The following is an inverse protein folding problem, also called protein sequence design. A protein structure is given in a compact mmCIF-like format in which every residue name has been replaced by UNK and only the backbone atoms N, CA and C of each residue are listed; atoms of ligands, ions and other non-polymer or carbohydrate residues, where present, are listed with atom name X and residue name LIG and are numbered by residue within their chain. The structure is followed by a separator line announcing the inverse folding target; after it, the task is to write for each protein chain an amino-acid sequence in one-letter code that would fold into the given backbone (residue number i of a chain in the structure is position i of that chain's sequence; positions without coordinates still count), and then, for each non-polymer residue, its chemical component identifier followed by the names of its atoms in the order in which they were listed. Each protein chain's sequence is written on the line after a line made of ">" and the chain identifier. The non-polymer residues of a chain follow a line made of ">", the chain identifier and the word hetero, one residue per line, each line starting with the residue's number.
data_IF_740679986002
#
_entry.id   IF_740679986002
#
_cell.length_a   1.000
_cell.length_b   1.000
_cell.length_c   1.000
_cell.angle_alpha   90.00
_cell.angle_beta   90.00
_cell.angle_gamma   90.00
#
_symmetry.space_group_name_H-M   'P 1'
#
loop_
_entity.id
_entity.type
_entity.pdbx_description
1 polymer ?
#
# COMPACT_ATOMS: atom_id res chain seq x y z
N UNK A 1 -0.86 51.13 14.64
CA UNK A 1 -1.37 51.66 15.28
C UNK A 1 -1.85 50.97 16.94
N UNK A 2 -1.15 51.25 17.98
CA UNK A 2 -1.59 50.05 18.82
C UNK A 2 -2.49 50.40 19.56
N UNK A 3 -3.23 49.40 19.76
CA UNK A 3 -4.51 48.78 21.37
C UNK A 3 -3.71 46.97 21.65
N UNK A 4 -3.45 47.31 22.92
CA UNK A 4 -4.10 45.92 23.84
C UNK A 4 -4.27 46.73 25.19
N UNK A 5 -5.41 46.17 26.15
CA UNK A 5 -5.53 45.33 26.23
C UNK A 5 -6.62 44.64 26.49
N UNK A 6 -7.58 42.98 26.98
CA UNK A 6 -7.39 42.91 27.88
C UNK A 6 -8.20 41.56 28.32
N UNK A 7 -8.47 40.78 29.04
CA UNK A 7 -8.48 39.49 29.69
C UNK A 7 -9.67 38.80 29.77
N UNK A 8 -8.90 36.96 29.42
CA UNK A 8 -10.00 36.10 30.47
C UNK A 8 -10.94 35.95 29.33
N UNK A 9 -11.15 34.31 28.28
CA UNK A 9 -11.85 33.45 28.71
C UNK A 9 -11.01 32.38 27.65
N UNK A 10 -11.70 30.74 28.42
CA UNK A 10 -10.64 29.70 27.61
C UNK A 10 -10.20 29.37 25.89
N UNK A 11 -9.06 29.59 25.74
CA UNK A 11 -9.18 29.24 24.08
C UNK A 11 -9.30 27.91 24.07
N UNK A 12 -10.69 27.63 23.85
CA UNK A 12 -10.80 26.94 22.93
C UNK A 12 -10.18 27.29 21.55
N UNK A 13 -9.56 26.89 20.35
CA UNK A 13 -8.84 27.30 19.31
C UNK A 13 -10.07 26.39 18.14
N UNK A 14 -11.07 27.13 18.20
CA UNK A 14 -12.22 25.80 16.97
C UNK A 14 -11.31 26.98 16.01
N UNK A 15 -10.36 25.76 15.08
CA UNK A 15 -10.20 25.79 13.67
C UNK A 15 -11.58 25.29 13.08
N UNK A 16 -12.08 26.46 12.89
CA UNK A 16 -13.22 26.02 11.98
C UNK A 16 -12.43 25.91 10.61
N UNK A 17 -12.37 24.34 10.16
CA UNK A 17 -11.85 24.06 8.88
C UNK A 17 -12.82 24.44 8.34
N UNK A 18 -13.61 24.91 6.93
CA UNK A 18 -14.25 25.27 6.28
C UNK A 18 -15.45 23.96 6.08
N UNK A 19 -16.55 24.20 6.43
CA UNK A 19 -18.22 23.43 6.05
C UNK A 19 -17.82 22.58 5.20
N UNK A 20 -17.80 21.33 4.70
CA UNK A 20 -17.58 19.99 3.86
C UNK A 20 -19.63 19.87 3.70
N UNK A 21 -20.17 21.12 3.89
CA UNK A 21 -21.75 20.88 3.59
C UNK A 21 -22.12 21.04 2.20
N UNK A 22 -21.32 20.48 1.45
CA UNK A 22 -21.64 20.05 -0.02
C UNK A 22 -21.04 18.28 -0.43
N UNK A 23 -20.32 16.97 0.90
CA UNK A 23 -20.29 16.30 0.41
C UNK A 23 -21.51 15.51 0.15
N UNK A 24 -22.86 16.04 -0.49
CA UNK A 24 -24.32 15.15 -0.78
C UNK A 24 -24.45 14.59 -2.12
N UNK A 25 -23.08 13.89 -2.89
CA UNK A 25 -23.10 13.52 -3.91
C UNK A 25 -22.13 12.58 -4.00
N UNK A 26 -22.29 11.84 -4.63
CA UNK A 26 -21.80 10.07 -4.43
C UNK A 26 -21.28 9.60 -5.39
N UNK A 27 -19.50 10.87 -5.37
CA UNK A 27 -18.70 10.22 -6.17
C UNK A 27 -17.66 9.87 -5.34
N UNK A 28 -17.14 8.23 -5.86
CA UNK A 28 -16.27 7.57 -5.30
C UNK A 28 -14.71 8.39 -5.02
N UNK A 29 -14.16 8.87 -4.09
CA UNK A 29 -13.39 9.24 -3.16
C UNK A 29 -11.60 8.85 -4.13
N UNK A 30 -11.71 7.60 -4.37
CA UNK A 30 -10.60 6.95 -5.28
C UNK A 30 -10.40 7.71 -6.08
N UNK A 31 -11.04 8.41 -6.83
CA UNK A 31 -10.80 8.89 -8.24
C UNK A 31 -9.27 10.12 -8.25
N UNK A 32 -9.64 10.83 -6.86
CA UNK A 32 -8.69 12.07 -6.86
C UNK A 32 -6.91 11.65 -6.60
N UNK A 33 -7.30 10.22 -5.85
CA UNK A 33 -5.96 9.50 -5.87
C UNK A 33 -5.10 8.95 -6.37
N UNK A 34 -5.87 8.26 -7.50
CA UNK A 34 -5.61 7.43 -8.70
C UNK A 34 -5.31 8.31 -9.64
N UNK A 35 -6.07 9.77 -10.10
CA UNK A 35 -5.29 10.77 -10.95
C UNK A 35 -4.06 11.15 -10.37
N UNK A 36 -3.71 11.78 -9.20
CA UNK A 36 -2.38 12.31 -8.61
C UNK A 36 -1.31 11.25 -8.84
N UNK A 37 -1.26 9.72 -8.58
CA UNK A 37 -0.27 8.72 -8.75
C UNK A 37 -0.16 8.74 -10.25
N UNK A 38 -1.05 8.38 -11.03
CA UNK A 38 -1.32 8.16 -12.32
C UNK A 38 -1.16 8.96 -13.31
N UNK A 39 -0.81 10.49 -13.09
CA UNK A 39 -0.64 11.33 -13.83
C UNK A 39 0.87 11.11 -14.71
N UNK A 40 1.66 10.66 -13.96
CA UNK A 40 3.11 10.50 -14.63
C UNK A 40 3.99 8.90 -15.11
N UNK A 41 2.77 8.09 -15.26
CA UNK A 41 2.85 6.36 -15.60
C UNK A 41 2.38 6.28 -17.03
N UNK A 42 3.03 6.12 -17.95
CA UNK A 42 3.18 6.07 -19.37
C UNK A 42 3.11 4.58 -19.82
N UNK A 43 2.57 3.47 -18.16
CA UNK A 43 2.94 2.01 -18.73
C UNK A 43 2.06 1.21 -19.83
N UNK A 44 2.71 1.13 -21.01
CA UNK A 44 1.90 0.42 -22.51
C UNK A 44 1.44 1.32 -22.69
N UNK A 45 1.36 3.07 -22.49
CA UNK A 45 0.94 3.60 -23.54
C UNK A 45 1.39 3.61 -24.94
N UNK A 46 0.25 3.65 -25.75
CA UNK A 46 0.87 3.45 -27.43
C UNK A 46 0.70 2.20 -27.81
N UNK A 47 0.51 0.44 -26.83
CA UNK A 47 0.88 -0.67 -27.27
C UNK A 47 -0.56 -1.18 -27.55
N UNK A 48 -0.65 -1.85 -29.06
CA UNK A 48 -2.17 -2.01 -29.60
C UNK A 48 -2.07 -3.78 -28.84
N UNK A 49 -3.18 -4.02 -27.57
CA UNK A 49 -3.44 -4.83 -27.10
C UNK A 49 -4.21 -6.17 -28.21
N UNK A 50 -4.53 -5.86 -29.37
CA UNK A 50 -4.89 -7.07 -30.31
C UNK A 50 -3.88 -7.83 -31.11
N UNK A 51 -2.49 -6.87 -31.05
CA UNK A 51 -1.26 -7.76 -31.65
C UNK A 51 -1.48 -9.00 -30.48
N UNK A 52 -1.85 -9.43 -29.23
CA UNK A 52 -1.90 -10.75 -28.42
C UNK A 52 -2.80 -11.55 -29.25
N UNK A 53 -3.59 -11.25 -30.25
CA UNK A 53 -4.31 -12.32 -30.85
C UNK A 53 -3.89 -13.11 -32.29
N UNK A 54 -2.41 -12.49 -32.55
CA UNK A 54 -1.75 -13.10 -33.79
C UNK A 54 -0.75 -14.24 -33.53
N UNK A 55 -1.22 -14.76 -34.08
CA UNK A 55 -0.25 -16.08 -34.22
C UNK A 55 1.09 -16.16 -34.14
N UNK A 56 1.66 -14.83 -34.65
CA UNK A 56 2.79 -14.66 -34.80
C UNK A 56 3.30 -13.79 -33.88
N UNK A 57 2.81 -13.21 -32.46
CA UNK A 57 3.25 -12.52 -31.35
C UNK A 57 3.14 -13.85 -30.08
N UNK A 58 4.84 -14.34 -30.10
CA UNK A 58 5.40 -15.11 -29.36
C UNK A 58 5.97 -14.59 -27.92
N UNK A 59 6.59 -15.47 -27.16
CA UNK A 59 6.95 -15.28 -25.97
C UNK A 59 8.17 -14.19 -26.03
N UNK A 60 9.11 -14.40 -26.78
CA UNK A 60 10.11 -13.27 -27.65
C UNK A 60 9.38 -11.80 -27.93
N UNK A 61 8.22 -11.73 -28.21
CA UNK A 61 7.38 -10.79 -28.32
C UNK A 61 6.87 -10.07 -26.91
N UNK A 62 6.24 -10.65 -26.34
CA UNK A 62 5.91 -10.69 -24.90
C UNK A 62 7.23 -10.36 -24.41
N UNK A 63 8.48 -10.97 -24.39
CA UNK A 63 9.20 -10.35 -23.75
C UNK A 63 9.78 -9.25 -23.37
N UNK A 64 9.87 -8.63 -25.03
CA UNK A 64 10.48 -7.34 -25.40
C UNK A 64 9.94 -5.93 -25.39
N UNK A 65 8.63 -6.26 -25.74
CA UNK A 65 7.56 -5.33 -25.81
C UNK A 65 6.38 -5.17 -24.49
N UNK A 66 6.60 -6.29 -23.87
CA UNK A 66 5.91 -6.28 -22.14
C UNK A 66 6.60 -6.17 -21.28
N UNK A 67 7.11 -7.06 -21.07
CA UNK A 67 7.96 -8.03 -19.63
C UNK A 67 9.35 -6.77 -19.37
N UNK A 68 9.93 -6.07 -20.56
CA UNK A 68 11.27 -5.16 -20.64
C UNK A 68 10.52 -3.90 -20.19
N UNK A 69 9.61 -3.31 -20.75
CA UNK A 69 8.80 -2.29 -20.39
C UNK A 69 8.76 -2.26 -18.82
N UNK A 70 7.71 -3.26 -18.47
CA UNK A 70 7.24 -3.33 -17.08
C UNK A 70 8.87 -3.41 -16.06
N UNK A 71 9.64 -3.97 -16.23
CA UNK A 71 10.32 -4.19 -15.32
C UNK A 71 11.44 -2.41 -15.52
N UNK A 72 11.68 -2.12 -16.40
CA UNK A 72 12.13 -0.40 -16.66
C UNK A 72 11.45 0.03 -15.74
N UNK A 73 9.72 -0.35 -15.65
CA UNK A 73 8.88 0.76 -15.42
C UNK A 73 9.03 0.52 -13.63
N UNK A 74 9.15 -0.22 -13.31
CA UNK A 74 9.48 -0.88 -11.54
C UNK A 74 11.27 -0.14 -11.17
N UNK A 75 11.93 -0.12 -12.15
CA UNK A 75 12.94 0.90 -11.57
C UNK A 75 13.78 -0.27 -12.14
N UNK A 76 14.26 -1.92 -12.48
CA UNK A 76 15.23 -2.43 -13.00
C UNK A 76 15.92 -2.02 -13.95
N UNK A 77 17.30 -2.23 -14.44
CA UNK A 77 17.86 -2.37 -15.47
C UNK A 77 18.99 -3.36 -15.62
N UNK A 78 19.92 -3.43 -16.79
CA UNK A 78 20.81 -4.22 -16.80
C UNK A 78 22.28 -4.06 -15.99
N UNK A 79 22.21 -2.74 -15.46
CA UNK A 79 23.07 -2.56 -13.97
C UNK A 79 22.63 -2.55 -12.87
N UNK A 80 23.59 -2.35 -11.88
CA UNK A 80 23.64 -2.28 -10.50
C UNK A 80 22.78 -0.96 -9.97
N UNK A 81 22.24 -0.55 -8.77
CA UNK A 81 22.07 -1.39 -8.02
C UNK A 81 20.55 -2.53 -8.01
N UNK A 82 19.87 -2.27 -8.76
CA UNK A 82 18.47 -2.97 -9.22
C UNK A 82 18.71 -3.98 -10.66
N UNK A 83 19.36 -4.66 -10.78
CA UNK A 83 19.52 -5.77 -12.09
C UNK A 83 18.72 -6.67 -12.38
N UNK A 84 18.46 -6.49 -13.79
CA UNK A 84 18.01 -7.44 -14.53
C UNK A 84 19.03 -8.51 -14.95
N UNK A 85 19.29 -9.75 -14.32
CA UNK A 85 19.82 -11.41 -14.91
C UNK A 85 18.80 -12.05 -15.55
N UNK A 86 19.52 -12.02 -17.13
CA UNK A 86 18.84 -12.88 -18.16
C UNK A 86 19.47 -14.30 -17.90
N UNK A 87 19.16 -15.50 -18.43
CA UNK A 87 19.91 -16.25 -18.91
C UNK A 87 20.52 -17.11 -17.72
N UNK A 88 20.14 -17.07 -16.56
CA UNK A 88 20.95 -17.62 -15.59
C UNK A 88 20.48 -19.71 -15.87
N UNK A 89 21.70 -19.65 -15.68
CA UNK A 89 22.54 -21.17 -15.58
C UNK A 89 21.62 -21.89 -14.56
N UNK A 90 20.73 -22.25 -13.83
CA UNK A 90 20.22 -22.94 -12.79
C UNK A 90 20.96 -24.62 -12.47
N UNK A 91 22.04 -25.12 -12.19
CA UNK A 91 22.01 -26.60 -12.18
C UNK A 91 21.00 -26.96 -11.06
N UNK A 92 19.98 -27.85 -11.44
CA UNK A 92 19.53 -28.23 -10.05
C UNK A 92 19.97 -29.59 -9.68
N UNK A 93 19.97 -29.15 -8.25
CA UNK A 93 20.79 -30.05 -7.30
C UNK A 93 20.35 -31.56 -7.32
N UNK A 94 21.17 -32.33 -8.11
CA UNK A 94 21.21 -33.76 -8.38
C UNK A 94 19.77 -34.67 -8.38
N UNK A 95 19.41 -34.62 -9.73
CA UNK A 95 18.44 -35.61 -9.78
C UNK A 95 18.89 -36.48 -10.84
N UNK A 96 19.10 -37.53 -9.62
CA UNK A 96 19.86 -39.02 -10.15
C UNK A 96 18.42 -39.98 -10.84
N UNK A 97 18.85 -40.34 -12.23
CA UNK A 97 17.84 -41.62 -12.89
C UNK A 97 18.80 -42.70 -12.33
N UNK A 98 18.02 -43.43 -11.99
CA UNK A 98 19.03 -44.76 -11.29
C UNK A 98 20.37 -44.08 -10.85
N UNK A 99 21.70 -45.15 -11.29
CA UNK A 99 22.87 -44.68 -10.48
C UNK A 99 24.07 -43.36 -11.61
N UNK A 100 22.83 -42.74 -12.87
CA UNK A 100 23.48 -42.35 -13.57
C UNK A 100 23.06 -40.47 -12.68
N UNK A 101 23.75 -40.16 -12.85
CA UNK A 101 23.83 -38.29 -12.51
C UNK A 101 23.28 -37.38 -13.57
N UNK A 102 22.07 -36.98 -14.31
CA UNK A 102 21.79 -36.19 -15.02
C UNK A 102 22.19 -34.55 -14.40
N UNK A 103 22.68 -33.80 -15.41
CA UNK A 103 22.95 -32.52 -15.13
C UNK A 103 21.55 -31.83 -15.69
N UNK A 104 20.38 -31.41 -14.94
CA UNK A 104 19.25 -30.57 -15.38
C UNK A 104 19.51 -29.21 -14.92
N UNK A 105 19.72 -28.60 -16.29
CA UNK A 105 19.92 -26.78 -16.04
C UNK A 105 18.09 -26.53 -16.52
N UNK A 106 17.89 -25.41 -15.63
CA UNK A 106 16.91 -24.78 -15.76
C UNK A 106 16.83 -23.62 -16.09
N UNK A 107 16.38 -22.63 -16.63
CA UNK A 107 17.18 -21.08 -17.22
C UNK A 107 15.70 -20.29 -17.17
N UNK A 108 15.08 -19.58 -16.22
CA UNK A 108 14.66 -18.67 -15.64
C UNK A 108 14.38 -17.19 -17.27
N UNK A 109 13.46 -16.76 -17.49
CA UNK A 109 14.03 -15.71 -18.40
C UNK A 109 14.43 -14.33 -17.52
N UNK A 110 13.70 -14.39 -16.50
CA UNK A 110 14.48 -13.18 -15.50
C UNK A 110 14.65 -13.77 -13.84
N UNK A 111 16.27 -13.24 -13.04
CA UNK A 111 16.37 -13.33 -12.19
C UNK A 111 16.36 -11.54 -11.97
N UNK A 112 16.02 -11.07 -11.01
CA UNK A 112 15.73 -9.71 -10.43
C UNK A 112 16.83 -9.72 -8.98
N UNK A 113 17.83 -8.48 -9.39
CA UNK A 113 18.30 -8.26 -7.99
C UNK A 113 17.81 -7.05 -7.35
N UNK A 114 17.48 -6.49 -6.83
CA UNK A 114 17.42 -5.34 -5.50
C UNK A 114 18.33 -4.97 -4.66
N UNK A 115 18.99 -4.00 -4.60
CA UNK A 115 20.20 -3.84 -3.97
C UNK A 115 21.00 -4.75 -3.92
N UNK A 116 21.59 -5.38 -5.07
CA UNK A 116 22.59 -6.63 -4.84
C UNK A 116 21.96 -8.25 -4.60
N UNK A 117 20.66 -8.07 -3.83
CA UNK A 117 20.39 -9.58 -3.12
C UNK A 117 19.29 -9.53 -4.53
N UNK A 118 19.37 -11.23 -4.37
CA UNK A 118 18.11 -11.66 -5.14
C UNK A 118 16.81 -11.72 -4.56
N UNK A 119 15.92 -10.76 -5.21
CA UNK A 119 14.43 -10.37 -5.22
C UNK A 119 13.34 -11.14 -5.38
N UNK A 120 13.18 -11.39 -6.74
CA UNK A 120 12.31 -12.06 -7.14
C UNK A 120 12.58 -12.77 -8.22
N UNK A 121 12.08 -13.90 -9.18
CA UNK A 121 11.68 -14.01 -10.49
C UNK A 121 10.91 -13.75 -11.25
N UNK A 122 10.74 -13.73 -12.74
CA UNK A 122 9.71 -13.89 -13.29
C UNK A 122 9.79 -14.94 -14.91
N UNK A 123 8.93 -15.45 -15.13
CA UNK A 123 9.09 -16.26 -16.16
C UNK A 123 7.68 -16.04 -17.38
N UNK A 124 8.49 -15.30 -18.13
CA UNK A 124 7.00 -15.06 -19.29
C UNK A 124 6.80 -16.37 -20.11
N UNK A 125 5.71 -16.24 -20.78
CA UNK A 125 5.24 -17.26 -21.56
C UNK A 125 4.40 -16.04 -23.51
N UNK A 126 4.22 -17.06 -23.76
CA UNK A 126 2.98 -16.71 -24.98
C UNK A 126 2.02 -16.84 -24.60
N UNK A 127 1.71 -15.89 -25.29
CA UNK A 127 -0.34 -14.82 -24.91
C UNK A 127 -1.44 -16.36 -24.65
N UNK A 128 -1.35 -17.57 -25.64
CA UNK A 128 -2.41 -18.13 -25.10
C UNK A 128 -2.12 -19.26 -24.12
N UNK A 129 -0.89 -19.12 -23.26
CA UNK A 129 -0.60 -19.94 -22.42
C UNK A 129 -0.92 -19.61 -20.90
N UNK A 130 -1.59 -20.38 -20.16
CA UNK A 130 -1.94 -20.71 -18.92
C UNK A 130 -1.19 -19.96 -17.89
N UNK A 131 -1.19 -19.55 -17.07
CA UNK A 131 0.04 -18.83 -15.84
C UNK A 131 -0.64 -18.73 -14.74
N UNK A 132 -1.58 -18.55 -14.39
CA UNK A 132 -2.51 -18.98 -13.03
C UNK A 132 -2.28 -20.18 -11.81
N UNK A 133 -2.02 -21.49 -12.50
CA UNK A 133 -2.29 -22.68 -12.72
C UNK A 133 -0.89 -23.68 -13.49
N UNK A 134 -0.88 -24.80 -13.17
CA UNK A 134 -0.02 -26.05 -13.90
C UNK A 134 1.07 -26.04 -14.05
N UNK A 135 1.40 -26.14 -14.77
CA UNK A 135 3.29 -26.57 -15.34
C UNK A 135 3.89 -25.31 -15.28
N UNK A 136 3.56 -24.35 -16.09
CA UNK A 136 4.22 -22.95 -16.19
C UNK A 136 4.27 -22.28 -14.58
N UNK A 137 2.83 -22.42 -13.56
CA UNK A 137 3.37 -22.01 -12.34
C UNK A 137 4.27 -22.63 -11.72
N UNK A 138 4.43 -24.18 -11.06
CA UNK A 138 5.43 -25.43 -10.71
C UNK A 138 6.79 -25.16 -11.46
N UNK A 139 7.01 -24.40 -13.22
CA UNK A 139 8.31 -24.42 -13.83
C UNK A 139 8.94 -22.63 -12.77
N UNK A 140 8.04 -22.06 -12.49
CA UNK A 140 8.42 -20.74 -11.86
C UNK A 140 8.84 -20.56 -10.44
N UNK A 141 8.34 -21.70 -10.25
CA UNK A 141 8.11 -22.01 -8.27
C UNK A 141 9.69 -22.38 -8.15
N UNK A 142 9.75 -23.70 -8.82
CA UNK A 142 10.88 -24.24 -9.28
C UNK A 142 12.39 -23.11 -9.35
N UNK A 143 11.94 -22.12 -9.85
CA UNK A 143 13.36 -21.27 -10.35
C UNK A 143 13.10 -20.59 -8.64
N UNK A 144 12.35 -19.96 -8.03
CA UNK A 144 12.06 -19.48 -7.33
C UNK A 144 12.82 -19.55 -5.83
N UNK A 145 12.58 -21.32 -5.14
CA UNK A 145 12.85 -22.14 -4.42
C UNK A 145 14.39 -22.76 -4.99
N UNK A 146 14.94 -22.59 -6.06
CA UNK A 146 16.02 -23.08 -6.54
C UNK A 146 16.98 -22.27 -5.33
N UNK A 147 18.22 -23.12 -5.52
CA UNK A 147 19.53 -23.15 -3.51
C UNK A 147 19.94 -21.73 -4.19
N UNK A 148 20.40 -21.30 -5.38
CA UNK A 148 21.25 -20.47 -6.17
C UNK A 148 20.55 -18.90 -6.66
N UNK A 149 19.22 -19.31 -6.27
CA UNK A 149 18.29 -18.06 -6.46
C UNK A 149 17.89 -17.77 -4.92
N UNK A 150 17.05 -18.39 -4.26
CA UNK A 150 15.82 -18.33 -2.78
C UNK A 150 15.71 -17.13 -2.88
N UNK A 151 14.34 -17.07 -3.44
CA UNK A 151 13.58 -15.88 -3.11
C UNK A 151 11.89 -16.22 -2.87
N UNK A 152 11.43 -15.43 -2.04
CA UNK A 152 9.91 -15.52 -1.38
C UNK A 152 9.09 -15.36 -3.26
N UNK A 153 9.15 -14.29 -3.69
CA UNK A 153 8.36 -14.55 -4.77
C UNK A 153 8.58 -14.47 -5.99
N UNK A 154 7.74 -15.00 -6.98
CA UNK A 154 7.69 -15.40 -8.52
C UNK A 154 6.71 -14.53 -9.10
N UNK A 155 7.02 -14.37 -10.36
CA UNK A 155 5.51 -13.81 -11.11
C UNK A 155 6.04 -14.63 -12.55
N UNK A 156 4.68 -14.74 -13.81
CA UNK A 156 4.30 -14.87 -14.55
C UNK A 156 3.97 -13.94 -15.40
N UNK A 157 4.48 -13.78 -16.55
CA UNK A 157 3.71 -13.01 -17.67
C UNK A 157 3.46 -13.48 -19.06
N UNK A 158 2.40 -13.74 -19.44
CA UNK A 158 2.08 -14.11 -20.58
C UNK A 158 1.52 -12.78 -21.85
N UNK A 159 1.69 -11.51 -21.37
CA UNK A 159 1.02 -10.29 -21.59
C UNK A 159 0.01 -9.76 -21.90
N UNK A 160 -1.03 -10.52 -21.25
CA UNK A 160 -2.54 -10.97 -21.43
C UNK A 160 -2.66 -9.99 -19.94
N UNK A 161 -1.80 -11.31 -18.65
CA UNK A 161 -1.67 -10.77 -17.39
C UNK A 161 -0.97 -11.14 -16.40
N UNK A 162 -0.48 -10.56 -15.30
CA UNK A 162 0.59 -10.61 -14.88
C UNK A 162 0.44 -11.21 -13.13
N UNK A 163 0.68 -12.17 -13.04
CA UNK A 163 0.68 -13.27 -12.01
C UNK A 163 1.87 -12.89 -11.17
N UNK A 164 1.18 -13.02 -10.17
CA UNK A 164 2.82 -12.84 -8.48
C UNK A 164 2.15 -14.15 -7.72
N UNK A 165 3.16 -14.59 -7.26
CA UNK A 165 3.16 -15.22 -6.24
C UNK A 165 3.97 -15.30 -4.91
N UNK A 166 3.93 -15.78 -3.40
CA UNK A 166 4.43 -16.00 -2.60
C UNK A 166 5.14 -17.65 -2.58
N UNK A 167 6.25 -17.73 -2.52
CA UNK A 167 6.23 -19.37 -2.59
C UNK A 167 5.77 -20.27 -1.15
N UNK A 168 5.11 -19.10 -0.05
CA UNK A 168 4.99 -20.11 1.38
C UNK A 168 3.14 -19.89 0.77
N UNK A 169 2.54 -19.48 0.34
CA UNK A 169 1.14 -18.79 0.23
C UNK A 169 -0.08 -18.88 -1.48
N UNK A 170 -0.63 -19.80 -1.46
CA UNK A 170 -1.63 -20.43 -1.93
C UNK A 170 -3.06 -19.44 -1.78
N UNK A 171 -3.81 -18.77 -2.68
CA UNK A 171 -3.84 -19.00 -4.24
C UNK A 171 -2.65 -17.77 -4.46
N UNK A 172 -2.33 -17.00 -5.83
CA UNK A 172 -1.77 -15.83 -5.75
C UNK A 172 -2.12 -15.18 -5.39
N UNK A 173 -1.13 -14.09 -5.13
CA UNK A 173 -0.95 -12.96 -3.95
C UNK A 173 -1.62 -11.25 -4.93
N UNK A 174 -1.59 -11.63 -6.34
CA UNK A 174 -1.18 -10.55 -6.89
C UNK A 174 -1.86 -11.24 -8.41
N UNK A 175 -3.13 -11.13 -8.98
CA UNK A 175 -3.43 -11.34 -10.69
C UNK A 175 -4.75 -10.01 -11.40
N UNK A 176 -3.63 -9.83 -12.43
CA UNK A 176 -4.27 -8.82 -13.56
C UNK A 176 -4.14 -8.63 -14.54
N UNK A 177 -4.63 -8.32 -15.54
CA UNK A 177 -4.73 -7.96 -16.74
C UNK A 177 -3.41 -6.68 -16.81
N UNK A 178 -2.57 -7.23 -18.27
CA UNK A 178 -1.97 -5.96 -18.09
C UNK A 178 -2.12 -4.84 -18.64
N UNK A 179 -3.50 -4.50 -19.49
CA UNK A 179 -4.19 -3.59 -19.98
C UNK A 179 -4.57 -2.49 -18.62
N UNK A 180 -4.99 -2.65 -17.83
CA UNK A 180 -5.76 -2.50 -16.70
C UNK A 180 -4.72 -2.26 -15.46
N UNK A 181 -3.58 -2.91 -15.58
CA UNK A 181 -2.22 -3.06 -14.53
C UNK A 181 -1.86 -1.23 -13.95
N UNK A 182 -2.16 -0.69 -14.35
CA UNK A 182 -1.88 0.96 -14.35
C UNK A 182 -3.12 1.52 -12.97
N UNK A 183 -4.22 0.75 -12.77
CA UNK A 183 -4.93 1.03 -12.22
C UNK A 183 -4.69 -0.07 -10.98
N UNK A 184 -3.89 -0.58 -11.04
CA UNK A 184 -3.06 -1.54 -9.59
C UNK A 184 -1.87 -1.56 -9.45
N UNK A 185 -1.42 -0.20 -10.70
CA UNK A 185 0.10 -0.23 -10.28
C UNK A 185 0.80 0.36 -8.60
N UNK A 186 0.46 0.84 -7.59
CA UNK A 186 0.93 0.77 -6.49
C UNK A 186 1.17 0.09 -6.00
N UNK A 187 -0.15 -1.15 -5.81
CA UNK A 187 0.40 -2.50 -5.55
C UNK A 187 1.50 -3.31 -6.33
N UNK A 188 1.56 -2.99 -7.52
CA UNK A 188 2.68 -3.90 -8.21
C UNK A 188 3.68 -3.40 -7.91
N UNK A 189 4.20 -1.83 -7.17
CA UNK A 189 5.64 -0.87 -7.12
C UNK A 189 5.72 -1.89 -5.74
N UNK A 190 4.75 -1.74 -4.63
CA UNK A 190 4.78 -2.49 -3.49
C UNK A 190 5.34 -4.18 -3.22
N UNK A 191 5.21 -4.95 -4.42
CA UNK A 191 5.47 -6.25 -4.52
C UNK A 191 6.99 -6.36 -5.26
N UNK A 192 6.69 -5.17 -6.16
CA UNK A 192 8.08 -6.11 -7.25
C UNK A 192 8.45 -4.57 -7.27
N UNK A 193 8.65 -3.33 -7.21
CA UNK A 193 9.09 -2.25 -7.46
C UNK A 193 10.41 -2.10 -6.85
N UNK A 194 11.30 -0.41 -6.99
CA UNK A 194 12.07 -0.45 -6.20
C UNK A 194 12.04 1.07 -5.64
N UNK A 195 13.02 1.83 -4.75
CA UNK A 195 13.07 2.57 -4.33
C UNK A 195 13.61 3.61 -5.16
N UNK A 196 14.02 3.29 -6.50
CA UNK A 196 14.42 4.48 -8.18
C UNK A 196 13.19 4.66 -8.15
N UNK A 197 11.84 4.76 -8.10
CA UNK A 197 10.76 4.74 -8.94
C UNK A 197 9.54 5.01 -8.49
N UNK A 198 10.02 5.38 -6.77
CA UNK A 198 8.69 5.97 -6.08
C UNK A 198 8.91 7.50 -6.05
N UNK A 199 7.38 8.26 -6.43
CA UNK A 199 7.65 9.46 -6.53
C UNK A 199 8.28 10.06 -5.23
N UNK A 200 9.00 10.99 -5.72
CA UNK A 200 9.82 11.51 -4.31
C UNK A 200 10.56 11.34 -3.53
N UNK A 201 10.37 9.46 -4.23
CA UNK A 201 11.40 8.97 -3.08
C UNK A 201 10.49 8.03 -1.32
N UNK A 202 9.05 8.45 -1.80
CA UNK A 202 8.12 7.86 -1.09
C UNK A 202 7.43 6.95 -1.33
N UNK A 203 7.17 5.71 -0.82
CA UNK A 203 6.56 4.51 -1.15
C UNK A 203 5.31 5.06 -1.40
N UNK A 204 4.79 4.35 -2.63
CA UNK A 204 3.21 5.10 -3.49
C UNK A 204 1.70 4.67 -2.44
N UNK A 205 2.06 3.43 -1.88
CA UNK A 205 1.27 3.19 -1.03
C UNK A 205 1.54 3.90 0.61
N UNK A 206 2.32 4.44 1.10
CA UNK A 206 1.72 5.51 1.74
C UNK A 206 2.09 6.74 1.71
N UNK A 207 0.76 7.69 2.62
CA UNK A 207 0.47 9.01 2.41
C UNK A 207 1.13 9.13 3.45
N UNK A 208 1.80 10.90 3.65
CA UNK A 208 2.23 12.00 4.56
C UNK A 208 0.96 11.56 5.89
N UNK A 209 2.24 11.47 7.19
CA UNK A 209 1.35 11.76 8.42
C UNK A 209 0.72 12.58 9.22
N UNK A 210 -0.52 12.89 9.03
CA UNK A 210 -1.54 13.67 9.79
C UNK A 210 -0.11 14.39 10.71
N UNK A 211 -0.59 13.52 11.92
CA UNK A 211 0.20 13.83 13.02
C UNK A 211 1.87 14.64 12.79
N UNK A 212 2.45 14.38 11.97
CA UNK A 212 3.67 15.00 12.02
C UNK A 212 3.43 15.84 11.12
N UNK A 213 2.63 15.96 10.24
CA UNK A 213 2.08 17.62 9.95
C UNK A 213 1.47 18.71 10.78
N UNK A 214 0.86 18.15 11.14
CA UNK A 214 0.33 19.21 12.81
C UNK A 214 1.37 19.54 13.69
N UNK A 215 2.66 18.56 14.16
CA UNK A 215 3.66 19.29 14.61
C UNK A 215 4.46 19.86 13.70
N UNK A 216 4.31 19.46 13.39
CA UNK A 216 5.66 20.47 11.91
C UNK A 216 5.51 22.49 11.30
N UNK A 217 3.86 21.89 11.34
CA UNK A 217 3.05 23.47 11.64
C UNK A 217 3.18 24.48 12.78
N UNK A 218 3.02 23.15 13.80
CA UNK A 218 3.35 24.14 15.61
C UNK A 218 2.04 23.89 15.82
N UNK A 219 1.40 23.27 15.65
CA UNK A 219 -0.06 22.87 16.13
C UNK A 219 -0.14 21.53 17.17
N UNK A 220 0.79 21.38 18.08
CA UNK A 220 1.11 20.45 18.63
C UNK A 220 1.00 21.06 20.27
N UNK A 221 1.76 22.43 20.43
CA UNK A 221 1.43 22.96 21.49
C UNK A 221 1.16 24.34 21.71
N UNK A 222 0.96 24.80 22.84
CA UNK A 222 0.67 26.40 22.75
C UNK A 222 2.23 27.36 22.96
N UNK A 223 2.06 28.21 23.24
CA UNK A 223 3.59 29.02 23.64
C UNK A 223 3.84 28.90 25.12
N UNK A 224 3.29 28.15 25.90
CA UNK A 224 3.65 27.85 27.50
C UNK A 224 4.13 26.02 27.59
N UNK A 225 3.63 25.37 26.31
CA UNK A 225 3.98 24.06 25.98
C UNK A 225 3.00 23.17 26.12
N UNK A 226 1.86 23.73 26.40
CA UNK A 226 0.48 22.85 26.77
C UNK A 226 -0.23 22.59 25.44
N UNK A 227 0.06 21.05 24.97
CA UNK A 227 -0.67 20.06 24.35
C UNK A 227 -1.91 20.97 23.80
N UNK A 228 -2.14 21.80 22.48
CA UNK A 228 -3.14 21.94 21.91
C UNK A 228 -4.41 20.60 21.62
N UNK A 229 -5.66 21.20 22.27
CA UNK A 229 -6.82 20.06 21.90
C UNK A 229 -7.17 19.96 20.17
N UNK A 230 -7.34 19.21 19.85
CA UNK A 230 -7.37 19.21 18.16
C UNK A 230 -9.02 18.34 18.00
N UNK A 231 -10.28 19.09 17.26
CA UNK A 231 -11.25 18.43 16.90
C UNK A 231 -11.08 18.11 15.45
N UNK A 232 -11.11 17.03 15.37
CA UNK A 232 -10.68 16.80 13.27
C UNK A 232 -12.29 15.93 12.85
N UNK A 233 -12.74 16.70 12.03
CA UNK A 233 -14.03 16.48 12.10
C UNK A 233 -13.88 15.51 10.50
N UNK A 234 -15.06 14.54 10.19
CA UNK A 234 -14.97 13.97 9.05
C UNK A 234 -14.00 12.79 9.07
N UNK A 235 -14.02 12.19 9.64
CA UNK A 235 -12.50 11.17 9.64
C UNK A 235 -13.28 9.67 9.64
N UNK A 236 -12.86 8.81 8.40
CA UNK A 236 -13.20 7.44 7.91
C UNK A 236 -12.17 7.38 9.04
N UNK A 237 -12.60 6.08 9.70
CA UNK A 237 -11.92 5.27 10.25
C UNK A 237 -11.77 3.57 9.41
N UNK A 238 -10.93 3.50 8.83
CA UNK A 238 -10.72 1.96 8.22
C UNK A 238 -9.87 0.98 8.84
N UNK A 239 -8.64 1.60 9.36
CA UNK A 239 -8.53 0.02 10.22
C UNK A 239 -8.73 0.74 11.64
N UNK A 240 -8.57 -0.54 12.65
CA UNK A 240 -8.39 -0.66 13.63
C UNK A 240 -7.67 -1.82 14.67
N UNK A 241 -6.98 -1.47 14.98
CA UNK A 241 -6.19 -2.93 15.86
C UNK A 241 -6.07 -2.69 17.40
N UNK A 242 -5.71 -3.72 18.47
CA UNK A 242 -4.95 -4.07 19.69
C UNK A 242 -3.55 -4.05 19.88
N UNK A 243 -3.11 -3.24 19.41
CA UNK A 243 -1.28 -3.11 19.34
C UNK A 243 -0.80 -3.81 20.23
N UNK A 244 -0.84 -3.60 21.66
CA UNK A 244 -0.66 -4.44 22.85
C UNK A 244 -1.89 -4.02 23.64
N UNK A 245 -1.82 -5.05 25.05
CA UNK A 245 -2.58 -4.40 25.75
C UNK A 245 -2.70 -3.10 26.41
N UNK A 246 -4.14 -2.65 26.69
CA UNK A 246 -4.69 -0.94 26.98
C UNK A 246 -4.21 -0.17 26.13
N UNK A 247 -3.31 -0.76 25.02
CA UNK A 247 -3.54 0.34 23.93
C UNK A 247 -4.02 -0.17 22.13
N UNK A 248 -5.28 0.44 22.13
CA UNK A 248 -5.93 0.80 20.85
C UNK A 248 -4.92 1.58 19.71
N UNK A 249 -5.31 1.37 18.51
CA UNK A 249 -5.53 2.47 17.52
C UNK A 249 -6.20 2.09 16.04
N UNK A 250 -6.87 3.94 15.89
CA UNK A 250 -7.74 3.50 14.90
C UNK A 250 -6.87 4.57 13.64
N UNK A 251 -6.96 4.03 12.40
CA UNK A 251 -6.46 4.63 11.46
C UNK A 251 -7.58 4.92 10.20
N UNK A 252 -6.95 5.75 9.89
CA UNK A 252 -7.97 6.71 8.21
C UNK A 252 -7.11 7.14 7.21
N UNK A 253 -7.62 7.43 5.89
CA UNK A 253 -7.11 8.36 5.21
C UNK A 253 -7.69 9.60 5.18
N UNK A 254 -7.00 10.67 5.75
CA UNK A 254 -7.81 11.94 6.10
C UNK A 254 -7.40 12.58 4.55
N UNK A 255 -8.65 13.48 3.78
CA UNK A 255 -8.42 14.50 2.69
C UNK A 255 -8.87 15.91 3.12
N UNK A 256 -7.71 16.57 3.05
CA UNK A 256 -8.22 18.35 3.08
C UNK A 256 -8.07 19.11 1.88
N UNK A 257 -8.97 19.64 1.84
CA UNK A 257 -9.20 20.84 0.84
C UNK A 257 -8.22 21.94 1.32
N UNK A 258 -6.89 22.21 0.78
CA UNK A 258 -6.12 23.19 1.21
C UNK A 258 -6.39 24.64 0.72
N UNK A 259 -6.52 24.44 -1.14
CA UNK A 259 -7.54 25.48 -1.97
C UNK A 259 -8.46 25.28 -2.77
N UNK A 260 -9.15 26.04 -3.17
CA UNK A 260 -10.34 25.75 -4.29
C UNK A 260 -10.21 24.43 -5.30
N UNK A 261 -10.68 23.36 -4.73
CA UNK A 261 -10.30 22.32 -5.89
C UNK A 261 -8.98 21.60 -5.82
N UNK A 262 -8.40 21.76 -5.07
CA UNK A 262 -6.93 21.15 -4.13
C UNK A 262 -6.99 20.06 -3.06
N UNK A 263 -6.87 19.08 -3.68
CA UNK A 263 -7.20 18.01 -2.44
C UNK A 263 -5.52 17.80 -1.65
N UNK A 264 -4.90 16.97 -0.38
CA UNK A 264 -4.53 16.55 0.05
C UNK A 264 -4.75 15.22 1.05
N UNK A 265 -3.90 14.15 0.72
CA UNK A 265 -4.38 13.16 1.43
C UNK A 265 -3.77 12.73 2.03
N UNK A 266 -3.74 12.48 3.85
CA UNK A 266 -2.71 12.04 5.14
C UNK A 266 -3.08 10.71 5.45
N UNK A 267 -2.44 9.75 6.22
CA UNK A 267 -2.66 9.22 6.82
C UNK A 267 -2.79 9.90 8.32
N UNK A 268 -4.27 9.60 9.31
CA UNK A 268 -4.18 10.05 10.44
C UNK A 268 -4.37 8.59 11.58
N UNK A 269 -3.72 8.72 12.41
CA UNK A 269 -3.91 7.62 13.59
C UNK A 269 -4.22 8.16 15.28
N UNK A 270 -5.11 7.48 15.45
CA UNK A 270 -5.41 7.47 16.80
C UNK A 270 -4.87 6.50 17.74
N UNK A 271 -4.16 6.56 18.55
CA UNK A 271 -4.07 6.12 19.72
C UNK A 271 -5.00 6.36 21.37
N UNK A 272 -5.52 5.30 21.75
CA UNK A 272 -6.57 5.59 22.79
C UNK A 272 -6.23 3.94 23.71
N UNK A 273 -6.46 4.10 24.79
CA UNK A 273 -7.13 3.13 25.82
C UNK A 273 -7.74 2.35 25.81
N UNK A 274 -8.29 1.13 26.78
CA UNK A 274 -9.13 0.58 26.72
C UNK A 274 -10.24 1.22 27.15
N UNK A 275 -10.13 1.92 28.37
CA UNK A 275 -11.33 3.13 28.53
C UNK A 275 -12.24 3.85 27.70
N UNK A 276 -11.31 4.04 26.52
CA UNK A 276 -11.88 5.27 25.45
C UNK A 276 -12.28 4.01 24.78
N UNK A 277 -11.80 3.03 24.04
CA UNK A 277 -12.35 1.56 23.19
C UNK A 277 -13.77 1.79 23.64
N UNK A 278 -14.31 1.18 25.01
CA UNK A 278 -15.49 0.56 25.71
C UNK A 278 -16.45 1.76 25.66
N UNK A 279 -15.96 2.93 26.46
CA UNK A 279 -16.81 3.88 26.69
C UNK A 279 -17.37 5.21 25.13
N UNK A 280 -15.38 4.97 24.43
CA UNK A 280 -16.25 6.02 23.44
C UNK A 280 -16.34 5.28 21.71
N UNK A 281 -15.06 4.87 21.76
CA UNK A 281 -15.12 3.88 20.23
C UNK A 281 -16.43 3.29 19.73
N UNK A 282 -16.52 2.64 20.53
CA UNK A 282 -16.97 0.97 20.31
C UNK A 282 -19.28 1.86 20.38
N UNK A 283 -19.66 2.27 21.55
CA UNK A 283 -20.59 3.14 21.40
C UNK A 283 -20.66 3.94 20.06
N UNK A 284 -19.65 4.87 19.71
CA UNK A 284 -19.72 4.88 18.17
C UNK A 284 -19.95 4.41 16.78
N UNK A 285 -19.63 3.54 17.19
CA UNK A 285 -20.28 2.27 15.89
C UNK A 285 -21.31 1.81 15.95
N UNK A 286 -22.08 1.73 14.48
CA UNK A 286 -23.05 1.14 14.51
C UNK A 286 -23.04 -0.55 14.41
N UNK A 287 -24.05 -0.98 15.25
CA UNK A 287 -24.72 -2.19 16.13
C UNK A 287 -24.00 -3.20 15.27
N UNK A 288 -24.15 -3.56 13.84
CA UNK A 288 -23.35 -4.78 13.11
C UNK A 288 -21.73 -4.50 13.54
N UNK A 289 -21.43 -3.63 12.81
CA UNK A 289 -20.43 -3.11 12.90
C UNK A 289 -19.51 -3.21 14.40
N UNK A 290 -19.94 -2.78 15.36
CA UNK A 290 -19.71 -2.93 16.66
C UNK A 290 -19.14 -4.51 17.11
N UNK A 291 -20.29 -5.38 16.57
CA UNK A 291 -20.17 -6.53 17.21
C UNK A 291 -18.40 -7.51 16.24
N UNK A 292 -18.76 -6.87 14.77
CA UNK A 292 -17.34 -7.45 13.97
C UNK A 292 -16.46 -6.57 14.67
N UNK A 293 -15.82 -5.47 14.68
CA UNK A 293 -14.83 -5.31 15.90
C UNK A 293 -14.39 -5.92 16.90
N UNK A 294 -15.52 -5.72 17.94
CA UNK A 294 -14.94 -6.49 18.93
C UNK A 294 -14.50 -8.28 19.04
N UNK A 295 -14.98 -8.96 17.64
CA UNK A 295 -14.73 -10.14 17.23
C UNK A 295 -13.19 -9.95 16.83
N UNK A 296 -13.15 -9.14 16.27
CA UNK A 296 -12.18 -9.32 15.44
C UNK A 296 -10.77 -8.76 16.14
N UNK A 297 -10.84 -8.21 17.46
CA UNK A 297 -9.75 -7.29 17.97
C UNK A 297 -9.63 -8.47 19.50
N UNK A 298 -10.59 -9.57 19.49
CA UNK A 298 -10.40 -10.54 20.46
C UNK A 298 -9.58 -12.33 20.16
N UNK A 299 -9.26 -11.71 18.49
CA UNK A 299 -8.49 -13.16 17.80
C UNK A 299 -7.29 -12.73 17.22
N UNK A 300 -5.93 -13.44 17.38
CA UNK A 300 -4.69 -12.97 16.01
C UNK A 300 -5.60 -12.93 14.33
N UNK A 301 -5.50 -11.92 14.11
CA UNK A 301 -3.88 -10.60 14.09
C UNK A 301 -4.47 -9.18 15.17
N UNK A 302 -5.68 -9.84 15.81
CA UNK A 302 -6.17 -8.52 16.80
C UNK A 302 -5.90 -7.14 15.81
N UNK A 303 -6.85 -7.39 14.73
CA UNK A 303 -6.77 -5.72 13.98
C UNK A 303 -8.35 -6.67 12.53
N UNK A 304 -8.70 -5.28 12.47
CA UNK A 304 -9.77 -4.94 11.73
C UNK A 304 -9.19 -4.12 10.18
N UNK A 305 -9.40 -4.27 8.91
CA UNK A 305 -9.50 -3.44 7.72
C UNK A 305 -10.56 -3.53 7.24
N UNK A 306 -11.69 -2.40 7.18
CA UNK A 306 -13.00 -2.26 6.61
C UNK A 306 -13.09 -2.28 5.83
N UNK A 307 -14.11 -2.63 5.20
CA UNK A 307 -14.53 -2.55 3.39
C UNK A 307 -14.91 -0.97 3.73
N UNK A 308 -14.90 -0.57 2.28
CA UNK A 308 -15.34 1.03 1.98
C UNK A 308 -16.69 1.27 2.52
N UNK A 309 -17.35 0.27 2.34
CA UNK A 309 -19.30 0.12 2.42
C UNK A 309 -19.45 0.58 4.29
N UNK A 310 -18.37 0.04 4.80
CA UNK A 310 -18.30 -0.08 6.22
C UNK A 310 -17.70 0.64 7.16
N UNK A 311 -16.90 1.22 6.65
CA UNK A 311 -15.81 2.48 6.83
C UNK A 311 -17.23 3.84 7.64
N UNK A 312 -16.89 3.79 9.35
CA UNK A 312 -17.93 4.89 9.99
C UNK A 312 -16.90 6.43 9.90
N UNK A 313 -17.92 7.14 9.62
CA UNK A 313 -17.16 8.44 9.63
C UNK A 313 -17.30 9.09 10.76
N UNK A 314 -16.13 9.87 11.23
CA UNK A 314 -16.40 10.12 12.73
C UNK A 314 -15.94 11.54 12.85
N UNK A 315 -15.93 12.10 13.94
CA UNK A 315 -15.75 13.15 14.70
C UNK A 315 -14.92 12.78 15.90
N UNK A 316 -13.68 13.14 15.60
CA UNK A 316 -12.67 12.79 16.53
C UNK A 316 -12.02 13.71 17.23
N UNK A 317 -12.19 13.79 18.55
CA UNK A 317 -11.42 14.98 19.68
C UNK A 317 -10.17 13.95 19.89
N UNK A 318 -8.93 14.81 20.30
CA UNK A 318 -7.70 14.22 20.54
C UNK A 318 -6.87 15.08 20.92
N UNK A 319 -5.39 14.96 21.71
CA UNK A 319 -4.39 15.59 21.67
C UNK A 319 -3.15 15.09 21.02
N UNK A 320 -1.93 15.95 20.40
CA UNK A 320 -0.84 15.12 19.59
C UNK A 320 -0.21 14.03 20.89
N UNK A 321 0.17 12.86 20.47
CA UNK A 321 1.05 12.24 21.30
C UNK A 321 2.47 12.82 21.57
N UNK A 322 2.90 12.39 22.63
CA UNK A 322 4.47 12.35 22.51
C UNK A 322 5.85 11.76 21.75
N UNK A 323 5.44 10.99 21.10
CA UNK A 323 6.09 9.69 20.27
C UNK A 323 5.95 9.84 19.57
N UNK A 324 7.14 9.80 18.33
CA UNK A 324 7.31 9.81 16.84
C UNK A 324 8.13 8.19 16.71
N UNK A 325 6.94 7.77 16.00
CA UNK A 325 7.39 6.23 15.39
C UNK A 325 8.26 6.03 14.46
N UNK A 326 9.11 5.61 14.57
CA UNK A 326 10.08 4.99 12.61
C UNK A 326 10.31 3.80 12.38
N UNK A 327 9.69 3.78 11.63
CA UNK A 327 9.84 2.49 10.78
C UNK A 327 11.04 2.46 9.64
N UNK A 328 10.86 1.23 8.64
CA UNK A 328 12.25 1.42 7.37
C UNK A 328 11.43 2.81 5.88
N UNK A 329 9.89 2.67 6.33
CA UNK A 329 9.12 2.99 5.28
C UNK A 329 8.69 4.73 5.37
N UNK A 330 8.36 4.52 6.99
CA UNK A 330 7.75 5.72 7.57
C UNK A 330 8.14 6.60 8.76
N UNK A 331 7.85 7.48 8.72
CA UNK A 331 7.88 7.98 10.50
C UNK A 331 5.91 8.72 10.50
N UNK A 332 6.00 8.40 11.58
CA UNK A 332 4.58 8.72 12.08
C UNK A 332 4.15 9.22 13.46
N UNK A 333 3.25 10.04 13.95
CA UNK A 333 2.85 10.56 15.15
C UNK A 333 1.43 10.34 15.77
N UNK A 334 1.51 9.42 16.49
CA UNK A 334 -0.72 9.08 16.82
C UNK A 334 -1.11 10.08 17.47
N UNK A 335 -2.38 10.36 17.37
CA UNK A 335 -3.28 11.93 18.30
C UNK A 335 -3.51 10.33 19.19
N UNK A 336 -3.91 11.16 20.74
CA UNK A 336 -4.46 10.66 21.58
C UNK A 336 -5.90 10.70 21.59
N UNK A 337 -6.48 9.98 20.84
CA UNK A 337 -8.33 10.52 20.86
C UNK A 337 -8.29 10.19 22.22
N UNK A 338 -9.72 11.30 22.51
CA UNK A 338 -10.30 10.99 24.41
C UNK A 338 -11.93 10.94 23.75
N UNK A 339 -12.88 10.99 22.16
CA UNK A 339 -13.63 10.84 22.34
C UNK A 339 -13.93 10.90 20.47
N UNK A 340 -15.15 9.59 20.26
CA UNK A 340 -15.25 9.51 19.06
C UNK A 340 -16.65 9.52 18.86
N UNK A 341 -17.22 10.06 17.95
CA UNK A 341 -18.36 10.51 17.83
C UNK A 341 -18.93 10.30 16.27
N UNK A 342 -20.11 9.80 15.98
CA UNK A 342 -20.39 9.55 14.46
C UNK A 342 -21.01 10.98 13.84
N UNK A 343 -20.42 11.13 12.85
CA UNK A 343 -21.04 12.02 12.20
C UNK A 343 -22.84 11.26 11.29
N UNK A 344 -23.72 11.86 12.00
CA UNK A 344 -25.02 11.15 11.29
C UNK A 344 -25.48 12.13 10.03
#
# INVERSE_FOLDING_TARGET
>A
MICLPERNSGHTLNINVASTSKLSTREPLHGYFREFCLSTIHLFQGFDFTLLERDDFLEDSVREELVVPLLSALGYSASPPNQIIRSLHLQHPYVYIGSVKKPISIIPDYLIKREGENAWILDAKAPKEIIDSGKNVEQAYSYAIHPDVHVPIYALCNGRRLTIFHVSRWPAIFDAELSDLILQWPLVLDLLGTRAVWPEGRHPLFLPDFGLMMRKAGLDRDNDGVKLFQIIDAVPIEYVAMVQDDLYCATGRYIQEYAKGCFAASMITFDFDSTTYQQQFLPALPADLRDHVCKSLTRQPFSILLKESEVPIMLVSATMGDMVYENKNENYCPLIAQTFDALS
#
